data_IF_616166909099
#
_entry.id   IF_616166909099
#
_cell.length_a   1.000
_cell.length_b   1.000
_cell.length_c   1.000
_cell.angle_alpha   90.00
_cell.angle_beta   90.00
_cell.angle_gamma   90.00
#
_symmetry.space_group_name_H-M   'P 1'
#
loop_
_entity.id
_entity.type
_entity.pdbx_description
1 polymer ?
#
# COMPACT_ATOMS: atom_id res chain seq x y z
N UNK A 1 -3.58 -17.82 -8.32
CA UNK A 1 -5.33 -17.12 -8.35
C UNK A 1 -4.91 -17.71 -9.91
N UNK A 2 -6.14 -18.42 -10.57
CA UNK A 2 -6.40 -18.71 -11.98
C UNK A 2 -7.54 -17.90 -12.36
N UNK A 3 -7.56 -16.41 -13.21
CA UNK A 3 -8.66 -16.29 -13.21
C UNK A 3 -8.60 -16.11 -14.73
N UNK A 4 -10.00 -16.74 -14.89
CA UNK A 4 -10.93 -16.67 -16.38
C UNK A 4 -11.83 -15.66 -16.68
N UNK A 5 -11.63 -15.51 -18.31
CA UNK A 5 -11.71 -14.24 -18.76
C UNK A 5 -13.00 -14.36 -20.25
N UNK A 6 -13.89 -13.88 -20.07
CA UNK A 6 -14.81 -13.75 -21.10
C UNK A 6 -14.80 -12.57 -21.60
N UNK A 7 -14.89 -12.67 -22.91
CA UNK A 7 -15.21 -11.42 -23.98
C UNK A 7 -16.52 -11.22 -24.35
N UNK A 8 -17.42 -10.05 -24.16
CA UNK A 8 -18.53 -9.78 -25.08
C UNK A 8 -18.91 -9.10 -25.84
N UNK A 9 -19.22 -8.51 -27.27
CA UNK A 9 -18.86 -7.64 -28.07
C UNK A 9 -20.64 -7.19 -28.02
N UNK A 10 -20.15 -5.60 -27.91
CA UNK A 10 -21.36 -4.91 -27.87
C UNK A 10 -21.01 -4.03 -29.37
N UNK A 11 -22.73 -3.78 -30.06
CA UNK A 11 -22.22 -2.37 -30.85
C UNK A 11 -22.74 -1.13 -30.44
N UNK A 12 -22.21 -0.06 -30.77
CA UNK A 12 -22.48 1.43 -30.00
C UNK A 12 -22.21 2.59 -31.71
N UNK A 13 -23.04 2.90 -32.20
CA UNK A 13 -22.85 3.63 -33.12
C UNK A 13 -22.30 3.29 -34.40
N UNK A 14 -22.22 2.15 -34.97
CA UNK A 14 -21.30 1.82 -35.82
C UNK A 14 -19.93 1.24 -35.85
N UNK A 15 -19.54 1.04 -34.48
CA UNK A 15 -18.30 0.51 -33.66
C UNK A 15 -18.94 -0.47 -32.98
N UNK A 16 -17.54 -1.21 -32.74
CA UNK A 16 -17.30 -2.32 -31.27
C UNK A 16 -16.98 -1.98 -30.44
N UNK A 17 -17.59 -2.27 -29.05
CA UNK A 17 -17.15 -2.68 -27.92
C UNK A 17 -16.85 -3.69 -27.25
N UNK A 18 -15.71 -3.85 -26.64
CA UNK A 18 -15.48 -4.88 -25.95
C UNK A 18 -15.14 -4.90 -24.51
N UNK A 19 -16.11 -5.68 -23.65
CA UNK A 19 -16.85 -5.88 -22.52
C UNK A 19 -15.83 -6.98 -22.37
N UNK A 20 -15.06 -7.02 -21.01
CA UNK A 20 -14.42 -8.10 -20.34
C UNK A 20 -14.94 -8.38 -19.16
N UNK A 21 -14.95 -9.38 -18.66
CA UNK A 21 -15.65 -10.12 -17.37
C UNK A 21 -15.02 -11.04 -17.09
N UNK A 22 -14.46 -11.45 -15.97
CA UNK A 22 -14.03 -12.47 -14.83
C UNK A 22 -15.08 -13.37 -14.57
N UNK A 23 -15.04 -14.86 -15.04
CA UNK A 23 -15.96 -15.72 -14.92
C UNK A 23 -15.35 -16.80 -14.18
N UNK A 24 -14.32 -16.81 -13.19
CA UNK A 24 -13.87 -17.55 -12.27
C UNK A 24 -14.13 -18.44 -11.55
N UNK A 25 -15.64 -18.38 -10.78
CA UNK A 25 -16.37 -19.11 -10.30
C UNK A 25 -17.77 -19.27 -10.95
N UNK A 26 -17.84 -19.24 -12.20
CA UNK A 26 -19.42 -19.00 -13.22
C UNK A 26 -20.17 -18.08 -11.98
N UNK A 27 -19.70 -17.06 -11.41
CA UNK A 27 -19.75 -15.24 -11.10
C UNK A 27 -19.56 -14.43 -12.61
N UNK A 28 -20.33 -13.81 -13.12
CA UNK A 28 -19.80 -13.30 -13.76
C UNK A 28 -19.74 -11.51 -12.97
N UNK A 29 -18.24 -11.05 -13.04
CA UNK A 29 -17.93 -9.46 -12.64
C UNK A 29 -17.34 -8.98 -13.92
N UNK A 30 -17.85 -7.32 -14.09
CA UNK A 30 -17.17 -6.77 -14.81
C UNK A 30 -16.02 -6.42 -14.63
N UNK A 31 -15.07 -6.77 -15.63
CA UNK A 31 -13.78 -6.31 -15.45
C UNK A 31 -13.29 -4.75 -16.32
N UNK A 32 -13.67 -4.51 -17.16
CA UNK A 32 -13.27 -3.48 -18.07
C UNK A 32 -13.95 -3.71 -19.42
N UNK A 33 -13.39 -2.94 -20.46
CA UNK A 33 -13.79 -2.59 -21.32
C UNK A 33 -12.51 -2.22 -22.52
N UNK A 34 -12.83 -2.37 -24.10
CA UNK A 34 -12.26 -1.35 -25.20
C UNK A 34 -13.63 -0.73 -25.57
N UNK A 35 -13.10 0.88 -25.40
CA UNK A 35 -14.37 1.69 -26.31
C UNK A 35 -13.53 2.04 -27.41
N UNK A 36 -14.64 2.53 -28.34
CA UNK A 36 -13.93 3.81 -29.14
C UNK A 36 -14.45 5.05 -29.02
N UNK A 37 -13.19 5.98 -28.60
CA UNK A 37 -13.23 7.32 -28.36
C UNK A 37 -12.94 7.98 -29.50
N UNK A 38 -14.15 9.21 -29.77
CA UNK A 38 -14.12 10.23 -30.99
C UNK A 38 -13.33 11.33 -29.92
N UNK A 39 -12.09 11.49 -30.81
CA UNK A 39 -10.75 12.86 -30.49
C UNK A 39 -11.34 13.83 -31.05
N UNK A 40 -11.13 15.22 -30.65
CA UNK A 40 -11.49 16.16 -31.30
C UNK A 40 -12.84 16.27 -31.85
N UNK A 41 -13.81 16.15 -31.29
CA UNK A 41 -15.29 15.85 -31.84
C UNK A 41 -16.33 17.06 -32.23
N UNK A 42 -16.45 17.79 -33.13
CA UNK A 42 -16.73 19.15 -33.60
C UNK A 42 -15.48 19.79 -34.69
N UNK A 43 -13.99 19.35 -34.37
CA UNK A 43 -13.52 19.83 -35.28
C UNK A 43 -13.63 19.23 -36.05
N UNK A 44 -14.50 19.82 -37.58
CA UNK A 44 -14.03 18.97 -39.02
C UNK A 44 -13.01 18.97 -39.38
N UNK A 45 -12.99 17.75 -40.31
CA UNK A 45 -11.58 17.42 -40.25
C UNK A 45 -10.24 16.19 -39.98
N UNK A 46 -10.19 16.61 -38.22
CA UNK A 46 -9.49 16.34 -37.75
C UNK A 46 -10.06 15.40 -36.55
N UNK A 47 -11.48 14.61 -36.52
CA UNK A 47 -11.84 13.92 -35.72
C UNK A 47 -11.29 12.56 -36.25
N UNK A 48 -11.16 11.60 -34.74
CA UNK A 48 -10.56 10.57 -35.09
C UNK A 48 -10.86 9.65 -34.12
N UNK A 49 -11.08 8.60 -34.22
CA UNK A 49 -11.75 7.58 -33.63
C UNK A 49 -10.60 6.27 -33.64
N UNK A 50 -10.60 6.33 -31.60
CA UNK A 50 -9.67 5.44 -31.25
C UNK A 50 -10.21 4.42 -30.14
N UNK A 51 -9.39 3.41 -30.26
CA UNK A 51 -10.30 2.14 -29.62
C UNK A 51 -9.01 2.41 -27.98
N UNK A 52 -9.54 2.27 -26.98
CA UNK A 52 -9.00 2.55 -25.51
C UNK A 52 -9.53 1.59 -24.75
N UNK A 53 -8.21 1.01 -23.74
CA UNK A 53 -8.98 0.86 -22.30
C UNK A 53 -9.86 1.45 -21.51
N UNK A 54 -10.24 0.76 -20.53
CA UNK A 54 -10.85 1.28 -19.77
C UNK A 54 -10.85 0.23 -18.28
N UNK A 55 -11.21 0.40 -16.98
CA UNK A 55 -10.90 -1.11 -16.13
C UNK A 55 -12.91 -0.64 -15.74
N UNK A 56 -12.86 -1.59 -14.89
CA UNK A 56 -14.43 -1.78 -14.44
C UNK A 56 -14.80 -0.82 -13.90
N UNK A 57 -14.56 0.29 -13.27
CA UNK A 57 -15.14 2.10 -12.98
C UNK A 57 -15.02 2.99 -14.10
N UNK A 58 -15.10 2.54 -15.29
CA UNK A 58 -14.89 3.26 -16.82
C UNK A 58 -13.57 4.41 -16.36
N UNK A 59 -12.64 4.11 -15.64
CA UNK A 59 -11.83 4.83 -15.62
C UNK A 59 -10.28 4.33 -17.15
N UNK A 60 -10.27 5.35 -17.75
CA UNK A 60 -9.18 4.85 -18.79
C UNK A 60 -8.02 4.27 -18.42
N UNK A 61 -7.74 3.16 -18.68
CA UNK A 61 -5.93 2.68 -18.55
C UNK A 61 -5.08 3.38 -19.43
N UNK A 62 -4.14 4.03 -18.81
CA UNK A 62 -3.08 4.76 -19.42
C UNK A 62 -2.12 3.92 -20.26
N UNK A 63 -2.01 4.21 -21.45
CA UNK A 63 -0.98 3.19 -22.31
C UNK A 63 0.00 4.32 -22.56
N UNK A 64 1.51 3.85 -22.40
CA UNK A 64 2.19 4.27 -22.70
C UNK A 64 2.49 4.91 -24.30
N UNK A 65 2.34 6.44 -24.70
CA UNK A 65 2.20 6.46 -25.68
C UNK A 65 2.85 6.69 -26.62
N UNK A 66 3.75 5.64 -27.17
CA UNK A 66 4.78 5.94 -28.01
C UNK A 66 4.67 4.53 -29.19
N UNK A 67 3.89 3.83 -29.36
CA UNK A 67 3.55 3.10 -30.35
C UNK A 67 2.33 3.86 -30.92
N UNK A 68 2.54 4.63 -32.40
CA UNK A 68 1.96 5.71 -32.63
C UNK A 68 1.04 4.99 -33.93
N UNK A 69 0.89 3.99 -34.21
CA UNK A 69 -0.99 3.54 -34.39
C UNK A 69 -0.56 2.03 -34.43
N UNK A 70 -2.56 1.80 -33.85
CA UNK A 70 -3.30 0.29 -33.41
C UNK A 70 -2.62 -0.25 -32.40
N UNK A 71 -2.71 -0.43 -31.50
CA UNK A 71 -2.70 -1.68 -30.64
C UNK A 71 -3.74 -2.57 -30.71
N UNK A 72 -3.77 -3.84 -31.35
CA UNK A 72 -4.65 -4.21 -31.90
C UNK A 72 -5.70 -4.44 -30.27
N UNK A 73 -6.93 -4.67 -30.64
CA UNK A 73 -8.06 -5.20 -29.69
C UNK A 73 -7.96 -6.15 -28.85
N UNK A 74 -7.24 -7.08 -29.49
CA UNK A 74 -6.84 -8.32 -28.35
C UNK A 74 -5.49 -7.69 -27.57
N UNK A 75 -4.52 -7.12 -27.94
CA UNK A 75 -3.56 -6.34 -26.80
C UNK A 75 -4.31 -5.54 -25.38
N UNK A 76 -5.19 -4.98 -26.07
CA UNK A 76 -6.12 -3.97 -25.04
C UNK A 76 -6.97 -4.99 -24.08
N UNK A 77 -7.75 -6.08 -25.50
CA UNK A 77 -8.51 -6.88 -23.89
C UNK A 77 -6.95 -7.62 -23.26
N UNK A 78 -6.53 -7.94 -23.46
CA UNK A 78 -5.34 -8.21 -22.10
C UNK A 78 -4.46 -7.51 -21.54
N UNK A 79 -4.82 -5.92 -21.54
CA UNK A 79 -4.21 -4.95 -21.00
C UNK A 79 -5.58 -5.00 -19.69
N UNK A 80 -6.36 -5.02 -20.10
CA UNK A 80 -7.89 -4.59 -19.22
C UNK A 80 -8.29 -5.85 -18.02
N UNK A 81 -7.86 -7.33 -18.60
CA UNK A 81 -7.21 -8.52 -18.10
C UNK A 81 -6.17 -8.32 -16.77
N UNK A 82 -4.80 -7.80 -17.30
CA UNK A 82 -4.24 -7.91 -16.89
C UNK A 82 -4.13 -6.82 -15.58
N UNK A 83 -4.65 -5.34 -15.56
CA UNK A 83 -4.97 -4.56 -14.70
C UNK A 83 -6.27 -4.86 -13.80
N UNK A 84 -7.22 -5.47 -14.24
CA UNK A 84 -8.31 -6.14 -13.43
C UNK A 84 -7.77 -7.28 -12.54
N UNK A 85 -6.51 -8.48 -13.14
CA UNK A 85 -6.14 -9.42 -12.21
C UNK A 85 -4.88 -9.26 -11.66
N UNK A 86 -4.39 -7.59 -11.67
CA UNK A 86 -3.33 -6.90 -10.66
C UNK A 86 -4.39 -6.52 -9.16
N UNK A 87 -5.18 -5.78 -9.63
CA UNK A 87 -6.44 -5.25 -8.45
C UNK A 87 -6.76 -6.93 -7.54
N UNK A 88 -7.32 -7.94 -8.19
CA UNK A 88 -7.64 -8.91 -7.47
C UNK A 88 -6.80 -9.55 -6.44
N UNK A 89 -5.84 -9.59 -7.38
CA UNK A 89 -4.43 -10.07 -6.81
C UNK A 89 -4.02 -9.40 -5.46
N UNK A 90 -4.40 -7.90 -5.70
CA UNK A 90 -3.68 -6.93 -4.57
C UNK A 90 -4.63 -7.02 -3.35
N UNK A 91 -6.35 -6.81 -3.76
CA UNK A 91 -7.37 -7.17 -2.98
C UNK A 91 -7.09 -8.45 -2.08
N UNK A 92 -6.70 -9.39 -2.53
CA UNK A 92 -6.57 -10.74 -2.11
C UNK A 92 -5.18 -10.45 -0.98
N UNK A 93 -4.19 -9.85 -1.20
CA UNK A 93 -2.88 -9.65 -0.84
C UNK A 93 -3.24 -9.03 0.84
N UNK A 94 -4.14 -7.83 0.66
CA UNK A 94 -4.21 -7.14 1.56
C UNK A 94 -5.49 -7.58 2.19
N UNK A 95 -6.20 -8.75 1.60
CA UNK A 95 -7.09 -9.53 2.76
C UNK A 95 -6.71 -10.37 3.46
N UNK A 96 -5.54 -11.37 3.02
CA UNK A 96 -4.67 -12.26 3.72
C UNK A 96 -3.63 -11.41 4.64
N UNK A 97 -3.38 -9.91 4.39
CA UNK A 97 -2.41 -9.37 4.86
C UNK A 97 -3.36 -9.01 7.20
N UNK A 98 -4.82 -8.91 6.50
CA UNK A 98 -5.78 -8.12 7.40
C UNK A 98 -5.61 -9.41 8.21
N UNK A 99 -5.63 -11.22 7.90
CA UNK A 99 -6.15 -12.05 8.95
C UNK A 99 -4.63 -12.17 9.69
N UNK A 100 -3.38 -12.13 9.24
CA UNK A 100 -2.53 -11.98 10.21
C UNK A 100 -2.43 -10.70 10.95
N UNK A 101 -2.66 -9.44 10.67
CA UNK A 101 -2.42 -8.29 11.19
C UNK A 101 -4.09 -7.97 12.22
N UNK A 102 -4.75 -8.67 11.69
CA UNK A 102 -6.03 -8.33 12.76
C UNK A 102 -5.75 -8.02 14.48
N UNK A 103 -5.62 -9.02 15.18
CA UNK A 103 -5.00 -8.47 16.42
C UNK A 103 -4.67 -6.94 16.50
N UNK A 104 -3.54 -6.94 15.84
CA UNK A 104 -2.89 -5.46 16.26
C UNK A 104 -4.04 -4.38 15.87
N UNK A 105 -4.24 -4.79 14.35
CA UNK A 105 -5.29 -3.35 14.10
C UNK A 105 -6.27 -3.47 14.75
N UNK A 106 -7.26 -4.45 15.80
CA UNK A 106 -7.99 -4.11 16.46
C UNK A 106 -7.16 -3.71 17.48
N UNK A 107 -6.61 -3.74 18.50
CA UNK A 107 -5.54 -3.11 19.30
C UNK A 107 -5.38 -1.77 19.63
N UNK A 108 -5.15 -1.37 18.14
CA UNK A 108 -5.09 0.03 17.56
C UNK A 108 -6.16 0.73 17.47
N UNK A 109 -7.11 0.27 17.29
CA UNK A 109 -8.89 0.92 17.14
C UNK A 109 -8.85 0.84 16.00
N UNK A 110 -7.90 -0.06 14.65
CA UNK A 110 -8.34 -0.14 12.91
C UNK A 110 -9.50 -0.52 12.92
N UNK A 111 -10.54 -0.44 12.19
CA UNK A 111 -11.41 -1.76 11.40
C UNK A 111 -10.79 -2.08 9.96
N UNK A 112 -11.25 -3.19 9.71
CA UNK A 112 -11.55 -4.19 8.99
C UNK A 112 -11.79 -3.04 7.33
N UNK A 113 -12.56 -2.11 7.45
CA UNK A 113 -13.01 -1.30 6.54
C UNK A 113 -11.81 -0.60 6.54
N UNK A 114 -11.18 0.36 7.15
CA UNK A 114 -10.48 1.48 7.15
C UNK A 114 -8.86 0.25 6.77
N UNK A 115 -8.62 -0.80 6.96
CA UNK A 115 -7.35 -1.37 7.08
C UNK A 115 -7.11 -1.80 5.60
N UNK A 116 -8.67 -2.20 4.87
CA UNK A 116 -8.36 -2.63 3.46
C UNK A 116 -8.58 -1.43 3.06
N UNK A 117 -8.98 -0.51 2.84
CA UNK A 117 -9.14 0.96 1.84
C UNK A 117 -8.39 1.54 1.97
N UNK A 118 -6.98 1.82 2.99
CA UNK A 118 -6.05 2.76 3.20
C UNK A 118 -4.81 2.43 3.32
N UNK A 119 -3.96 2.33 2.42
CA UNK A 119 -2.26 1.85 2.43
C UNK A 119 -1.74 2.83 3.45
N UNK A 120 -2.12 4.06 4.12
CA UNK A 120 -1.53 4.50 5.19
C UNK A 120 -1.74 3.84 6.77
N UNK A 121 -2.96 3.54 6.84
CA UNK A 121 -3.45 2.50 7.80
C UNK A 121 -2.52 1.27 7.97
N UNK A 122 -2.70 0.47 7.02
CA UNK A 122 -1.26 -0.25 6.97
C UNK A 122 -0.12 -0.24 7.68
N UNK A 123 0.86 0.70 6.75
CA UNK A 123 1.96 0.62 6.97
C UNK A 123 2.15 1.80 8.47
N UNK A 124 1.10 2.40 9.20
CA UNK A 124 1.01 3.20 10.18
C UNK A 124 1.00 1.83 12.06
N UNK A 125 -0.06 0.77 11.26
CA UNK A 125 0.18 -0.15 12.06
C UNK A 125 1.53 -0.66 12.21
N UNK A 126 2.14 -0.83 10.73
CA UNK A 126 3.32 -1.66 10.81
C UNK A 126 4.92 -0.88 11.20
N UNK A 127 4.40 0.34 11.59
CA UNK A 127 5.03 1.31 11.92
C UNK A 127 5.33 1.30 13.52
N UNK A 128 3.66 1.19 14.06
CA UNK A 128 3.74 1.20 15.72
C UNK A 128 4.20 -0.03 15.86
N UNK A 129 4.12 -1.13 15.34
CA UNK A 129 4.74 -2.45 15.81
C UNK A 129 6.30 -2.42 15.68
N UNK A 130 6.87 -1.71 15.09
CA UNK A 130 8.17 -1.72 14.72
C UNK A 130 9.16 -0.56 15.98
N UNK A 131 8.12 0.26 16.36
CA UNK A 131 8.15 1.16 16.77
C UNK A 131 8.29 0.62 18.64
N UNK A 132 7.17 0.01 19.27
CA UNK A 132 7.24 -0.90 20.05
C UNK A 132 8.29 -2.15 19.99
N UNK A 133 8.86 -2.63 19.38
CA UNK A 133 9.45 -3.58 19.46
C UNK A 133 11.41 -2.85 19.63
N UNK A 134 11.55 -1.29 19.11
CA UNK A 134 12.52 -0.53 19.38
C UNK A 134 12.70 0.11 20.95
N UNK A 135 11.34 0.08 21.20
CA UNK A 135 11.13 0.65 22.40
C UNK A 135 11.92 -0.50 23.52
N UNK A 136 11.73 -1.94 23.43
CA UNK A 136 12.04 -2.53 23.93
C UNK A 136 13.59 -2.67 23.89
N UNK A 137 14.07 -2.57 22.88
CA UNK A 137 15.70 -2.47 22.66
C UNK A 137 16.21 -1.40 23.83
N UNK A 138 15.63 -0.13 23.28
CA UNK A 138 15.80 0.85 23.77
C UNK A 138 16.55 1.00 25.30
N UNK A 139 15.16 0.44 26.02
CA UNK A 139 14.75 0.13 27.42
C UNK A 139 15.80 -0.77 28.13
N UNK A 140 15.92 -1.62 27.37
CA UNK A 140 16.96 -2.90 27.56
C UNK A 140 18.58 -2.07 27.51
N UNK A 141 18.98 -1.46 26.37
CA UNK A 141 20.19 -1.14 26.38
C UNK A 141 20.57 0.03 27.41
N UNK A 142 19.73 0.77 27.77
CA UNK A 142 19.30 2.10 28.85
C UNK A 142 19.27 1.03 30.38
N UNK A 143 19.04 -0.33 30.80
CA UNK A 143 18.99 -0.59 32.00
C UNK A 143 20.38 -0.88 31.86
N UNK A 144 20.55 -1.87 30.88
CA UNK A 144 22.01 -2.47 31.27
C UNK A 144 23.28 -1.32 31.45
N UNK A 145 22.81 -0.25 30.82
CA UNK A 145 23.80 1.08 30.96
C UNK A 145 23.57 1.39 32.25
N UNK A 146 22.61 1.49 32.78
CA UNK A 146 22.65 2.22 33.94
C UNK A 146 23.10 0.96 35.31
N UNK A 147 22.67 0.17 35.13
CA UNK A 147 23.32 -0.97 35.86
C UNK A 147 24.86 -1.01 35.88
N UNK A 148 25.27 -1.25 34.70
CA UNK A 148 26.90 -1.00 34.35
C UNK A 148 27.20 0.15 35.64
N UNK A 149 26.56 1.54 35.56
CA UNK A 149 27.34 3.16 35.89
C UNK A 149 26.90 3.16 37.11
N UNK A 150 26.18 2.29 37.95
CA UNK A 150 26.13 1.94 39.36
C UNK A 150 26.71 0.81 39.81
N UNK A 151 27.72 0.04 38.92
CA UNK A 151 28.62 -1.02 39.10
C UNK A 151 29.76 -0.91 40.02
N UNK A 152 30.01 -1.28 41.60
CA UNK A 152 31.31 -1.30 42.10
C UNK A 152 32.19 -1.24 41.15
N UNK A 153 33.05 -1.95 40.17
CA UNK A 153 33.43 -1.67 38.82
C UNK A 153 34.05 -0.52 38.43
N UNK A 154 32.88 -0.40 38.05
CA UNK A 154 32.86 0.98 37.47
C UNK A 154 33.23 1.79 38.39
N UNK A 155 32.37 2.14 39.68
CA UNK A 155 32.89 3.07 40.46
C UNK A 155 33.99 3.60 41.21
N UNK A 156 34.98 2.45 41.40
CA UNK A 156 36.08 1.92 41.72
C UNK A 156 36.96 2.43 40.46
N UNK A 157 36.74 2.42 39.25
CA UNK A 157 37.94 2.54 37.93
C UNK A 157 37.42 3.92 37.46
N UNK A 158 36.25 4.24 37.45
CA UNK A 158 35.92 5.40 36.68
C UNK A 158 36.54 6.75 36.58
N UNK A 159 37.20 7.33 35.15
CA UNK A 159 37.85 9.06 35.58
C UNK A 159 36.74 9.44 35.31
N UNK A 160 36.63 11.10 35.86
CA UNK A 160 35.70 11.95 35.27
C UNK A 160 35.53 11.98 33.70
N UNK A 161 36.55 11.72 32.55
CA UNK A 161 35.73 11.92 31.32
C UNK A 161 35.13 10.52 31.25
N UNK A 162 35.19 9.13 31.65
CA UNK A 162 34.57 8.13 31.55
C UNK A 162 33.13 7.74 31.84
N UNK A 163 33.47 8.63 33.13
CA UNK A 163 31.85 8.81 33.56
C UNK A 163 30.60 10.09 32.90
N UNK A 164 31.44 11.19 32.52
CA UNK A 164 30.43 11.89 32.11
C UNK A 164 30.22 11.64 30.51
N UNK A 165 30.93 10.50 29.96
CA UNK A 165 30.40 9.66 28.76
C UNK A 165 29.33 8.96 29.10
N UNK A 166 29.38 8.31 30.25
CA UNK A 166 28.07 7.06 30.30
C UNK A 166 27.14 8.07 30.76
N UNK A 167 27.07 8.87 31.32
CA UNK A 167 25.83 9.98 31.08
C UNK A 167 25.19 10.96 30.35
N UNK A 168 26.47 10.93 29.09
CA UNK A 168 26.00 11.60 27.87
C UNK A 168 25.02 10.36 27.63
N UNK A 169 25.94 8.99 27.26
CA UNK A 169 25.11 7.81 26.75
C UNK A 169 23.41 7.92 27.30
N UNK A 170 23.52 7.63 28.93
CA UNK A 170 22.34 7.49 29.61
C UNK A 170 21.49 8.36 28.98
N UNK A 171 21.50 10.14 28.79
CA UNK A 171 20.58 11.13 28.68
C UNK A 171 20.08 10.87 26.77
N UNK A 172 21.42 10.60 25.88
CA UNK A 172 20.83 10.10 24.94
C UNK A 172 19.94 8.90 24.43
N UNK A 173 19.82 7.97 25.13
CA UNK A 173 19.10 6.82 25.42
C UNK A 173 17.84 7.22 25.80
N UNK A 174 17.42 8.14 26.91
CA UNK A 174 16.45 8.48 27.28
C UNK A 174 15.53 9.21 26.40
N UNK A 175 16.87 10.05 25.50
CA UNK A 175 15.62 11.01 24.69
C UNK A 175 15.34 10.38 23.32
N UNK A 176 16.20 9.41 23.29
CA UNK A 176 15.79 8.34 21.85
C UNK A 176 14.59 7.41 21.97
N UNK A 177 14.18 7.30 23.81
CA UNK A 177 13.00 6.70 24.00
C UNK A 177 11.67 7.68 24.04
N UNK A 178 11.77 8.94 24.68
CA UNK A 178 10.75 9.75 24.38
C UNK A 178 10.61 9.74 23.17
N UNK A 179 11.84 9.97 21.92
CA UNK A 179 11.73 10.42 21.01
C UNK A 179 10.20 9.71 19.86
N UNK A 180 10.80 8.57 20.03
CA UNK A 180 10.25 6.85 19.81
C UNK A 180 9.02 7.00 20.49
N UNK A 181 9.08 7.48 21.13
CA UNK A 181 7.36 7.34 21.92
C UNK A 181 6.47 8.24 21.31
N UNK A 182 7.42 9.51 21.52
CA UNK A 182 6.15 10.50 20.54
C UNK A 182 5.67 9.86 19.66
N UNK A 183 6.26 9.51 18.97
CA UNK A 183 6.13 9.43 17.60
C UNK A 183 5.16 8.34 17.28
N UNK A 184 5.56 6.77 18.22
CA UNK A 184 4.26 5.86 18.28
C UNK A 184 3.07 6.53 18.97
N UNK A 185 2.64 7.44 19.73
CA UNK A 185 1.48 7.82 20.28
C UNK A 185 1.36 8.79 19.13
N UNK A 186 1.51 9.55 18.39
CA UNK A 186 1.53 10.56 17.42
C UNK A 186 0.44 9.41 15.95
N UNK A 187 1.43 8.35 15.93
CA UNK A 187 1.37 7.31 14.92
C UNK A 187 -0.41 6.78 15.13
N UNK A 188 -0.28 6.32 16.46
CA UNK A 188 -1.45 6.20 17.07
C UNK A 188 -3.02 7.03 17.09
N UNK A 189 -2.83 8.34 17.44
CA UNK A 189 -3.64 9.04 17.14
C UNK A 189 -4.07 9.24 15.40
N UNK A 190 -3.23 8.83 14.93
CA UNK A 190 -3.52 9.05 13.50
C UNK A 190 -4.33 8.26 13.00
N UNK A 191 -4.37 6.28 13.30
CA UNK A 191 -4.99 5.49 13.10
C UNK A 191 -6.09 5.45 14.00
N UNK A 192 -6.85 5.97 14.81
CA UNK A 192 -8.43 6.21 15.37
C UNK A 192 -8.66 7.20 15.00
N UNK A 193 -8.76 8.00 13.84
CA UNK A 193 -9.15 8.58 13.21
C UNK A 193 -10.39 8.06 12.04
#
# INVERSE_FOLDING_TARGET
MNIQFETREKQVDGLKEYHVYDVTDGKEVYAGCVKNFTWNKGVKGAERNKLEPFDANDSRIITDFSTLEKTQVKLLIERVQKTYAGIVKEEKRISDEWEIQKENALRLGVSEEQFKRYYNTRSGIQLVLNQEEHLEELNRALNELVSFSESEVFLNISSEVVTSTIKDAIYNHQKDIRDTTNLMERTKGYLKK
#
